data_IF_361936452082
#
_entry.id   IF_361936452082
#
_cell.length_a   1.000
_cell.length_b   1.000
_cell.length_c   1.000
_cell.angle_alpha   90.00
_cell.angle_beta   90.00
_cell.angle_gamma   90.00
#
_symmetry.space_group_name_H-M   'P 1'
#
loop_
_entity.id
_entity.type
_entity.pdbx_description
1 polymer ?
#
# COMPACT_ATOMS: atom_id res chain seq x y z
N UNK A 1 -1.56 -6.96 -0.98
CA UNK A 1 -1.35 -7.95 0.71
C UNK A 1 -3.06 -8.19 1.29
N UNK A 2 -3.93 -6.77 1.23
CA UNK A 2 -5.27 -6.98 1.61
C UNK A 2 -5.87 -8.16 1.07
N UNK A 3 -6.04 -7.98 -0.40
CA UNK A 3 -6.67 -8.61 -1.24
C UNK A 3 -5.75 -10.32 -0.86
N UNK A 4 -5.11 -10.47 -1.17
CA UNK A 4 -4.16 -11.69 -0.58
C UNK A 4 -4.69 -12.16 0.97
N UNK A 5 -5.17 -11.66 1.81
CA UNK A 5 -5.25 -11.63 3.12
C UNK A 5 -6.81 -11.97 2.97
N UNK A 6 -7.56 -11.59 2.12
CA UNK A 6 -9.12 -12.06 2.12
C UNK A 6 -9.24 -13.38 1.75
N UNK A 7 -8.23 -13.72 0.67
CA UNK A 7 -7.64 -15.40 0.12
C UNK A 7 -7.46 -16.17 1.36
N UNK A 8 -6.43 -16.17 2.25
CA UNK A 8 -5.85 -16.57 3.10
C UNK A 8 -6.75 -16.62 4.30
N UNK A 9 -7.76 -15.69 4.88
CA UNK A 9 -8.23 -15.84 5.64
C UNK A 9 -9.95 -16.44 5.84
N UNK A 10 -10.29 -16.55 4.51
CA UNK A 10 -11.55 -16.94 3.98
C UNK A 10 -11.41 -18.72 4.14
N UNK A 11 -10.39 -19.26 3.60
CA UNK A 11 -10.43 -20.68 4.13
C UNK A 11 -10.07 -21.44 4.88
N UNK A 12 -10.22 -20.90 6.39
CA UNK A 12 -10.06 -21.16 7.80
C UNK A 12 -11.26 -20.67 8.50
N UNK A 13 -12.51 -22.20 8.21
CA UNK A 13 -13.45 -22.23 8.72
C UNK A 13 -14.00 -21.59 10.03
N UNK A 14 -14.14 -19.99 10.40
CA UNK A 14 -13.90 -19.55 11.61
C UNK A 14 -15.76 -19.41 11.74
N UNK A 15 -16.50 -20.07 11.93
CA UNK A 15 -17.84 -19.98 12.79
C UNK A 15 -17.38 -18.78 13.65
N UNK A 16 -17.95 -17.57 13.08
CA UNK A 16 -18.73 -16.24 14.44
C UNK A 16 -18.32 -15.32 13.91
N UNK A 17 -20.13 -15.12 13.74
CA UNK A 17 -21.04 -14.07 13.26
C UNK A 17 -20.57 -12.62 14.12
N UNK A 18 -19.24 -12.89 14.39
CA UNK A 18 -18.81 -11.22 15.64
C UNK A 18 -17.50 -10.94 15.27
N UNK A 19 -16.67 -11.53 14.01
CA UNK A 19 -15.18 -11.12 14.21
C UNK A 19 -15.62 -10.20 11.97
N UNK A 20 -15.26 -8.99 12.43
CA UNK A 20 -15.21 -8.93 10.83
C UNK A 20 -14.29 -8.98 9.84
N UNK A 21 -14.66 -9.82 8.57
CA UNK A 21 -13.55 -10.11 7.56
C UNK A 21 -12.51 -9.21 7.25
N UNK A 22 -12.48 -7.66 7.48
CA UNK A 22 -12.14 -6.99 6.68
C UNK A 22 -10.69 -6.57 8.28
N UNK A 23 -10.87 -6.57 9.14
CA UNK A 23 -10.39 -6.49 10.55
C UNK A 23 -9.49 -7.83 10.03
N UNK A 24 -9.73 -9.16 9.90
CA UNK A 24 -8.61 -10.26 9.61
C UNK A 24 -7.67 -9.78 7.99
N UNK A 25 -8.27 -9.48 7.80
CA UNK A 25 -7.77 -8.90 6.20
C UNK A 25 -6.68 -8.08 6.52
N UNK A 26 -7.33 -6.86 7.05
CA UNK A 26 -6.50 -5.74 7.45
C UNK A 26 -5.22 -6.02 8.55
N UNK A 27 -5.15 -6.65 9.45
CA UNK A 27 -4.45 -7.62 10.20
C UNK A 27 -3.60 -8.60 9.62
N UNK A 28 -3.96 -9.39 8.77
CA UNK A 28 -3.18 -10.13 7.55
C UNK A 28 -2.25 -9.47 6.61
N UNK A 29 -2.55 -8.38 5.86
CA UNK A 29 -1.67 -7.22 4.97
C UNK A 29 -0.74 -6.94 6.38
N UNK A 30 -1.04 -6.40 7.01
CA UNK A 30 -0.40 -5.53 7.75
C UNK A 30 1.20 -6.19 8.46
N UNK A 31 0.68 -7.83 8.94
CA UNK A 31 1.67 -8.59 9.43
C UNK A 31 2.16 -9.06 8.23
N UNK A 32 2.06 -9.15 7.31
CA UNK A 32 2.90 -9.49 5.79
C UNK A 32 3.44 -8.55 5.67
N UNK A 33 3.17 -7.32 5.21
CA UNK A 33 3.88 -6.23 4.79
C UNK A 33 4.90 -6.19 6.01
N UNK A 34 4.55 -6.11 7.31
CA UNK A 34 5.55 -5.80 8.52
C UNK A 34 5.80 -6.96 9.45
N UNK A 35 6.78 -7.50 9.05
CA UNK A 35 7.31 -8.61 9.92
C UNK A 35 7.66 -8.10 11.83
N UNK A 36 7.12 -9.04 12.70
CA UNK A 36 7.73 -8.44 13.93
C UNK A 36 9.16 -8.58 13.93
N UNK A 37 9.70 -9.48 13.53
CA UNK A 37 11.11 -9.66 13.13
C UNK A 37 12.20 -8.52 12.79
N UNK A 38 11.62 -7.68 12.35
CA UNK A 38 12.51 -7.01 11.01
C UNK A 38 11.81 -5.40 12.46
N UNK A 39 10.73 -5.47 12.37
CA UNK A 39 9.96 -4.58 13.62
C UNK A 39 10.98 -4.48 14.76
N UNK A 40 11.42 -5.45 15.60
CA UNK A 40 12.20 -5.48 16.49
C UNK A 40 13.92 -5.31 16.44
N UNK A 41 13.94 -5.39 14.80
CA UNK A 41 15.45 -4.93 14.42
C UNK A 41 15.80 -3.55 14.56
N UNK A 42 14.67 -3.11 13.91
CA UNK A 42 14.49 -1.34 13.48
C UNK A 42 14.28 -0.11 15.07
N UNK A 43 13.32 -1.18 15.55
CA UNK A 43 12.77 -0.22 16.68
C UNK A 43 12.92 -1.09 18.44
N UNK A 44 13.41 -2.32 18.25
CA UNK A 44 14.26 -2.83 19.15
C UNK A 44 12.38 -3.77 19.99
N UNK A 45 12.89 -4.17 20.85
CA UNK A 45 11.40 -5.16 21.86
C UNK A 45 10.12 -4.22 22.55
N UNK A 46 10.95 -3.04 23.01
CA UNK A 46 9.71 -1.90 23.73
C UNK A 46 9.90 -0.72 23.55
N UNK A 47 9.08 0.13 23.34
CA UNK A 47 8.79 1.50 22.89
C UNK A 47 8.07 2.14 24.30
N UNK A 48 8.50 3.03 24.89
CA UNK A 48 7.72 4.36 25.53
C UNK A 48 7.19 5.46 24.63
N UNK A 49 8.04 5.58 24.11
CA UNK A 49 7.43 6.90 23.07
C UNK A 49 8.25 6.71 21.40
N UNK A 50 7.82 7.15 20.38
CA UNK A 50 8.37 7.20 19.41
C UNK A 50 8.18 8.78 18.96
N UNK A 51 9.50 8.61 17.59
CA UNK A 51 9.84 9.96 17.04
C UNK A 51 8.76 10.44 15.71
N UNK A 52 8.26 11.37 15.90
CA UNK A 52 8.06 11.29 14.37
C UNK A 52 8.58 11.15 12.82
N UNK A 53 10.03 11.79 12.78
CA UNK A 53 10.84 11.32 11.80
C UNK A 53 10.90 9.65 11.85
N UNK A 54 11.42 9.03 12.60
CA UNK A 54 11.13 8.02 13.16
C UNK A 54 10.34 6.87 12.26
N UNK A 55 8.69 7.17 12.65
CA UNK A 55 7.34 6.72 12.15
C UNK A 55 7.78 7.57 10.66
N UNK A 56 8.11 8.18 10.22
CA UNK A 56 7.87 8.79 8.48
C UNK A 56 9.02 7.59 7.87
N UNK A 57 10.60 7.49 8.57
CA UNK A 57 11.14 6.35 7.92
C UNK A 57 10.95 5.03 7.85
N UNK A 58 10.13 4.47 8.46
CA UNK A 58 9.65 3.25 9.15
C UNK A 58 8.34 3.14 7.79
N UNK A 59 7.40 4.08 7.91
CA UNK A 59 6.66 3.92 6.73
C UNK A 59 6.55 3.66 5.77
N UNK A 60 7.82 4.37 5.11
CA UNK A 60 8.62 4.60 3.79
C UNK A 60 9.41 3.55 3.53
N UNK A 61 9.74 2.64 4.49
CA UNK A 61 10.47 1.54 4.41
C UNK A 61 10.08 0.63 4.08
N UNK A 62 8.55 0.49 4.32
CA UNK A 62 7.56 -0.65 4.31
C UNK A 62 6.48 -0.54 3.26
N UNK A 63 6.21 0.57 3.20
CA UNK A 63 5.26 1.45 2.05
C UNK A 63 4.11 1.43 2.49
N UNK A 64 3.95 1.78 3.69
CA UNK A 64 2.40 1.30 4.23
C UNK A 64 1.97 3.02 5.15
N UNK A 65 0.38 3.07 5.77
CA UNK A 65 0.38 3.89 6.04
C UNK A 65 0.90 4.64 7.50
N UNK A 66 1.30 5.59 8.11
CA UNK A 66 1.53 6.10 9.52
C UNK A 66 0.64 5.07 10.56
N UNK A 67 -0.90 4.99 10.60
CA UNK A 67 -2.27 4.76 11.38
C UNK A 67 -1.60 3.00 10.74
N UNK A 68 -1.34 2.31 9.92
CA UNK A 68 -1.15 0.85 9.49
C UNK A 68 0.35 0.07 10.42
N UNK A 69 1.17 0.84 10.43
CA UNK A 69 2.70 1.25 11.01
C UNK A 69 2.35 0.90 12.54
N UNK A 70 1.32 2.51 12.92
CA UNK A 70 0.98 1.99 14.54
C UNK A 70 0.29 0.69 15.31
N UNK A 71 -0.74 0.63 14.08
CA UNK A 71 -1.22 -0.68 14.82
C UNK A 71 -0.29 -1.31 14.78
N UNK A 72 0.31 -2.28 13.41
CA UNK A 72 1.17 -3.25 13.38
C UNK A 72 2.14 -2.98 14.66
N UNK A 73 2.51 -1.80 15.21
CA UNK A 73 3.72 -1.71 16.49
C UNK A 73 3.02 -2.20 17.63
N UNK A 74 1.99 -1.62 17.79
CA UNK A 74 0.92 -2.48 19.02
C UNK A 74 0.88 -4.03 19.11
N UNK A 75 0.03 -4.34 17.85
CA UNK A 75 0.09 -5.97 17.44
C UNK A 75 1.42 -6.56 17.58
N UNK A 76 2.57 -6.10 17.31
CA UNK A 76 3.87 -6.66 17.49
C UNK A 76 4.13 -6.70 18.83
N UNK A 77 3.56 -6.19 20.27
CA UNK A 77 3.79 -6.13 21.69
C UNK A 77 5.14 -5.30 21.49
N UNK A 78 5.39 -4.26 20.69
CA UNK A 78 6.31 -3.33 20.67
C UNK A 78 5.84 -1.96 21.91
N UNK A 79 4.84 -1.43 21.40
CA UNK A 79 3.82 -0.18 21.94
C UNK A 79 2.74 -0.45 22.79
N UNK A 80 2.32 -0.14 24.03
CA UNK A 80 0.90 0.16 24.61
C UNK A 80 0.27 0.35 23.22
N UNK A 81 -1.25 -0.11 24.22
CA UNK A 81 -2.44 0.27 23.33
C UNK A 81 -2.25 1.88 23.41
N UNK A 82 -2.05 2.32 25.00
CA UNK A 82 -2.32 3.73 24.78
C UNK A 82 -1.66 4.62 24.04
N UNK A 83 -0.17 4.10 24.05
CA UNK A 83 0.08 4.93 23.18
C UNK A 83 -0.60 5.03 21.79
N UNK A 84 -0.57 3.83 21.20
CA UNK A 84 -0.79 3.07 19.74
C UNK A 84 -2.10 4.63 19.53
N UNK A 85 -3.09 4.76 20.42
CA UNK A 85 -4.18 5.38 20.61
C UNK A 85 -3.53 7.06 20.36
N UNK A 86 -2.65 7.98 21.29
CA UNK A 86 -2.16 8.93 21.39
C UNK A 86 -1.91 9.09 19.77
N UNK A 87 -0.83 8.29 19.02
CA UNK A 87 -0.52 8.43 18.00
C UNK A 87 -1.37 8.66 16.52
N UNK A 88 -2.25 7.39 16.56
CA UNK A 88 -3.60 6.97 16.11
C UNK A 88 -4.03 8.47 16.13
N UNK A 89 -4.57 9.09 17.01
CA UNK A 89 -5.60 10.53 16.91
C UNK A 89 -4.71 11.40 16.29
N UNK A 90 -3.15 11.94 16.97
CA UNK A 90 -2.15 13.03 16.00
C UNK A 90 -1.94 12.48 14.51
N UNK A 91 -1.84 11.49 13.73
CA UNK A 91 -2.26 10.92 12.89
C UNK A 91 -3.23 11.37 11.69
N UNK A 92 -4.12 10.81 12.41
CA UNK A 92 -5.63 11.85 11.51
C UNK A 92 -5.53 13.52 12.01
N UNK A 93 -5.00 13.89 12.73
CA UNK A 93 -4.99 15.64 12.68
C UNK A 93 -4.01 15.67 11.55
N UNK A 94 -3.37 14.91 10.84
CA UNK A 94 -2.35 15.40 10.29
C UNK A 94 -0.65 15.61 10.88
N UNK A 95 -0.38 16.08 12.67
CA UNK A 95 0.13 16.32 12.79
C UNK A 95 1.45 14.74 13.04
N UNK A 96 1.59 13.92 12.42
CA UNK A 96 2.64 12.99 12.03
C UNK A 96 3.62 13.07 10.89
N UNK A 97 2.73 13.72 9.64
CA UNK A 97 3.37 14.05 8.92
C UNK A 97 4.13 15.19 8.25
N UNK A 98 5.35 14.67 8.20
CA UNK A 98 6.26 15.08 7.87
C UNK A 98 6.17 15.94 6.88
N UNK A 99 6.14 17.44 6.25
CA UNK A 99 5.70 17.94 5.10
C UNK A 99 6.66 18.08 4.07
N UNK A 100 7.71 16.54 3.86
CA UNK A 100 8.14 16.25 2.95
C UNK A 100 7.13 15.58 2.01
N UNK A 101 6.52 15.87 1.62
CA UNK A 101 6.19 15.98 0.02
C UNK A 101 6.31 14.61 0.22
N UNK A 102 4.94 13.56 -0.10
CA UNK A 102 5.44 12.28 -0.64
C UNK A 102 5.53 12.47 -2.65
N UNK A 103 6.36 12.50 -3.08
CA UNK A 103 5.95 12.29 -4.79
C UNK A 103 6.15 10.48 -4.47
N UNK A 104 5.13 9.99 -4.11
CA UNK A 104 4.00 8.70 -5.02
C UNK A 104 3.15 9.43 -5.85
N UNK A 105 3.68 9.75 -6.94
CA UNK A 105 2.69 10.08 -7.96
C UNK A 105 2.41 8.46 -8.24
N UNK A 106 1.13 8.36 -7.70
CA UNK A 106 0.50 7.11 -8.32
C UNK A 106 0.24 7.14 -9.96
N UNK A 107 1.01 6.96 -10.72
CA UNK A 107 0.64 6.76 -12.50
C UNK A 107 -0.27 5.64 -12.47
N UNK A 108 -1.16 6.06 -13.23
CA UNK A 108 -2.09 5.30 -13.60
C UNK A 108 -1.79 4.20 -14.77
N UNK A 109 -1.02 3.27 -14.55
CA UNK A 109 -0.59 1.97 -14.78
C UNK A 109 -1.56 1.47 -15.52
N UNK A 110 -2.84 1.25 -14.77
CA UNK A 110 -4.09 0.17 -15.29
C UNK A 110 -4.66 0.89 -16.44
N UNK A 111 -4.88 1.91 -16.25
CA UNK A 111 -5.82 2.62 -17.36
C UNK A 111 -4.72 2.80 -18.84
N UNK A 112 -3.92 3.08 -18.38
CA UNK A 112 -2.17 2.71 -19.47
C UNK A 112 -2.14 1.60 -19.90
N UNK A 113 -1.88 0.61 -18.93
CA UNK A 113 -1.76 -0.38 -19.80
C UNK A 113 -3.40 -1.42 -20.55
N UNK A 114 -4.71 -1.04 -19.90
CA UNK A 114 -5.57 -1.39 -21.18
C UNK A 114 -5.62 -0.89 -22.31
N UNK A 115 -5.79 0.70 -22.28
CA UNK A 115 -5.73 1.04 -23.60
C UNK A 115 -4.44 0.68 -24.12
N UNK A 116 -3.09 0.13 -24.09
CA UNK A 116 -2.15 -0.13 -24.92
C UNK A 116 -2.59 -1.72 -25.41
N UNK A 117 -3.16 -2.40 -24.59
CA UNK A 117 -3.64 -3.55 -24.71
C UNK A 117 -4.82 -3.80 -26.12
N UNK A 118 -6.02 -2.62 -25.56
CA UNK A 118 -6.57 -2.30 -26.49
C UNK A 118 -6.34 -1.77 -27.85
N UNK A 119 -5.36 -0.96 -28.37
CA UNK A 119 -4.46 -0.94 -29.35
C UNK A 119 -4.12 -1.87 -29.90
N UNK A 120 -3.33 -2.55 -29.45
CA UNK A 120 -2.46 -3.87 -30.04
C UNK A 120 -3.60 -5.38 -30.27
N UNK A 121 -4.73 -5.20 -29.95
CA UNK A 121 -5.58 -6.32 -30.24
C UNK A 121 -6.53 -5.75 -30.95
N UNK A 122 -6.74 -4.45 -32.07
CA UNK A 122 -7.27 -3.77 -32.82
C UNK A 122 -8.64 -3.49 -32.46
N UNK A 123 -8.63 -3.41 -31.29
CA UNK A 123 -10.18 -3.19 -30.52
C UNK A 123 -10.58 -1.75 -30.40
N UNK A 124 -9.29 -0.31 -30.55
CA UNK A 124 -9.21 0.99 -30.53
C UNK A 124 -8.50 1.06 -31.63
N UNK A 125 -8.31 1.83 -31.97
CA UNK A 125 -7.19 2.90 -33.27
C UNK A 125 -6.10 3.38 -32.39
N UNK A 126 -4.98 3.35 -32.63
CA UNK A 126 -3.89 3.92 -32.40
C UNK A 126 -3.96 5.47 -31.60
N UNK A 127 -4.99 6.39 -32.45
CA UNK A 127 -5.23 7.59 -32.14
C UNK A 127 -5.84 7.73 -31.28
N UNK A 128 -7.29 6.81 -31.08
CA UNK A 128 -7.73 6.78 -29.68
C UNK A 128 -7.30 6.30 -28.69
N UNK A 129 -6.51 5.58 -28.58
CA UNK A 129 -5.36 5.43 -27.64
C UNK A 129 -4.64 6.87 -26.89
N UNK A 130 -4.34 7.38 -28.00
CA UNK A 130 -3.31 8.72 -27.70
C UNK A 130 -4.72 9.70 -26.68
N UNK A 131 -5.65 9.96 -27.38
CA UNK A 131 -6.98 10.52 -27.14
C UNK A 131 -7.11 9.99 -25.34
N UNK A 132 -7.32 8.84 -25.31
CA UNK A 132 -7.62 8.21 -23.90
C UNK A 132 -6.68 8.67 -22.93
N UNK A 133 -5.22 8.44 -23.30
CA UNK A 133 -4.24 8.30 -22.21
C UNK A 133 -4.01 10.47 -22.35
N UNK A 134 -4.29 11.31 -23.00
CA UNK A 134 -4.42 12.50 -22.93
C UNK A 134 -3.12 12.78 -23.21
N UNK A 135 -2.10 11.53 -24.43
CA UNK A 135 -1.12 12.10 -24.74
C UNK A 135 -1.10 12.24 -25.99
N UNK A 136 -0.56 13.66 -26.52
CA UNK A 136 0.14 14.08 -27.80
C UNK A 136 1.00 13.32 -28.74
N UNK A 137 0.66 12.39 -29.04
CA UNK A 137 1.89 11.61 -29.67
C UNK A 137 1.66 10.62 -30.65
N UNK A 138 1.89 9.83 -31.49
CA UNK A 138 2.01 8.32 -32.18
C UNK A 138 2.74 7.19 -31.81
N UNK A 139 2.05 6.51 -32.01
CA UNK A 139 2.58 4.95 -32.07
C UNK A 139 3.44 4.92 -32.88
N UNK A 140 4.81 5.39 -32.89
CA UNK A 140 5.80 5.64 -34.30
C UNK A 140 5.82 3.47 -34.16
N UNK A 141 5.35 3.03 -35.35
CA UNK A 141 5.38 1.86 -35.64
C UNK A 141 7.01 1.18 -36.57
N UNK A 142 7.25 0.36 -35.92
CA UNK A 142 8.11 -0.57 -36.17
C UNK A 142 9.50 -0.36 -36.89
N UNK A 143 10.33 -1.31 -37.07
CA UNK A 143 10.92 -1.33 -38.56
C UNK A 143 10.33 -3.08 -38.54
N UNK A 144 9.53 -3.04 -39.48
CA UNK A 144 9.77 -3.98 -40.86
C UNK A 144 10.19 -5.50 -40.46
N UNK A 145 9.50 -6.39 -40.96
CA UNK A 145 9.67 -7.28 -42.10
C UNK A 145 10.63 -7.19 -42.73
N UNK A 146 11.96 -7.94 -42.74
CA UNK A 146 12.85 -8.66 -43.97
C UNK A 146 13.71 -9.54 -43.07
N UNK A 147 13.43 -10.96 -43.39
CA UNK A 147 14.07 -12.08 -44.59
C UNK A 147 13.60 -13.15 -43.70
#
# INVERSE_FOLDING_TARGET
AHELGHYFVLDRGADSATWNEETRANRFAASFLVPRKMLVSDVGEHRTSLDVRELNLLREKYGVSIEMLLFRLYSAGIISQKLMKDYVSKARLGLLNDASERKFSEEPRVVKRLVYRAVAEGVISEQKGFELLGESGGFSSSPSEAA
#
